data_IF_572961976481
#
_entry.id   IF_572961976481
#
_cell.length_a   1.000
_cell.length_b   1.000
_cell.length_c   1.000
_cell.angle_alpha   90.00
_cell.angle_beta   90.00
_cell.angle_gamma   90.00
#
_symmetry.space_group_name_H-M   'P 1'
#
loop_
_entity.id
_entity.type
_entity.pdbx_description
1 polymer ?
#
# COMPACT_ATOMS: atom_id res chain seq x y z
N UNK A 1 6.22 2.49 62.96
CA UNK A 1 5.46 1.07 62.44
C UNK A 1 5.72 0.70 61.06
N UNK A 2 6.86 -0.37 60.55
CA UNK A 2 7.15 -0.64 58.83
C UNK A 2 6.53 -1.76 58.98
N UNK A 3 5.69 -1.18 57.70
CA UNK A 3 4.67 -2.28 56.55
C UNK A 3 5.51 -3.01 56.14
N UNK A 4 5.63 -4.36 56.09
CA UNK A 4 6.58 -5.35 55.30
C UNK A 4 5.38 -5.57 54.42
N UNK A 5 5.42 -5.33 53.16
CA UNK A 5 4.62 -5.73 51.88
C UNK A 5 5.48 -6.98 51.09
N UNK A 6 4.79 -7.86 51.28
CA UNK A 6 5.45 -9.19 50.37
C UNK A 6 5.08 -9.56 49.44
N UNK A 7 5.78 -9.50 48.47
CA UNK A 7 5.63 -9.64 46.50
C UNK A 7 5.67 -11.29 46.56
N UNK A 8 4.16 -11.42 46.29
CA UNK A 8 3.66 -12.77 46.13
C UNK A 8 4.42 -12.61 44.20
N UNK A 9 5.29 -12.88 43.95
CA UNK A 9 5.57 -13.34 42.29
C UNK A 9 4.51 -14.68 42.18
N UNK A 10 4.12 -14.13 40.78
CA UNK A 10 3.39 -15.13 39.77
C UNK A 10 4.46 -15.37 38.80
N UNK A 11 4.71 -16.56 38.77
CA UNK A 11 5.53 -16.75 37.28
C UNK A 11 4.89 -17.55 36.68
N UNK A 12 4.35 -16.82 35.69
CA UNK A 12 3.32 -17.73 34.87
C UNK A 12 4.58 -17.61 33.39
N UNK A 13 5.25 -19.27 33.69
CA UNK A 13 5.75 -19.61 32.64
C UNK A 13 5.03 -20.32 31.56
N UNK A 14 4.30 -19.14 30.05
CA UNK A 14 3.61 -19.93 28.78
C UNK A 14 4.53 -20.58 28.29
N UNK A 15 5.14 -21.85 28.33
CA UNK A 15 5.57 -21.89 27.21
C UNK A 15 4.86 -22.18 25.82
N UNK A 16 4.76 -21.36 25.09
CA UNK A 16 4.16 -21.56 23.81
C UNK A 16 5.18 -22.19 22.86
N UNK A 17 4.76 -24.15 22.87
CA UNK A 17 5.03 -24.78 21.58
C UNK A 17 4.31 -24.72 20.47
N UNK A 18 5.25 -23.66 19.53
CA UNK A 18 4.75 -23.67 18.64
C UNK A 18 5.93 -24.37 17.35
N UNK A 19 5.62 -26.16 17.41
CA UNK A 19 5.80 -26.44 16.57
C UNK A 19 5.28 -27.05 15.58
N UNK A 20 5.84 -26.64 14.43
CA UNK A 20 5.76 -26.89 13.22
C UNK A 20 5.23 -26.47 11.88
N UNK A 21 6.17 -25.04 11.37
CA UNK A 21 6.04 -25.04 10.18
C UNK A 21 6.84 -26.38 9.85
N UNK A 22 5.54 -27.06 8.89
CA UNK A 22 6.77 -28.18 7.81
C UNK A 22 6.88 -27.59 6.47
N UNK A 23 8.20 -27.55 6.19
CA UNK A 23 9.14 -27.68 5.32
C UNK A 23 8.00 -28.40 4.31
N UNK A 24 6.95 -27.64 2.95
CA UNK A 24 6.57 -28.61 2.09
C UNK A 24 7.83 -28.38 1.00
N UNK A 25 8.50 -28.58 0.98
CA UNK A 25 9.44 -29.13 -0.19
C UNK A 25 9.17 -29.19 -1.23
N UNK A 26 8.30 -28.18 -2.18
CA UNK A 26 7.65 -28.26 -3.42
C UNK A 26 8.88 -28.85 -4.15
N UNK A 27 8.86 -30.12 -4.56
CA UNK A 27 9.77 -31.26 -5.73
C UNK A 27 9.34 -30.50 -6.48
N UNK A 28 10.16 -30.42 -7.53
CA UNK A 28 9.62 -29.63 -8.79
C UNK A 28 9.37 -31.04 -9.88
N UNK A 29 8.45 -31.12 -9.71
CA UNK A 29 7.78 -32.48 -10.81
C UNK A 29 7.87 -31.58 -12.59
N UNK A 30 9.18 -30.97 -12.73
CA UNK A 30 9.35 -30.24 -14.20
C UNK A 30 10.10 -31.32 -15.36
N UNK A 31 10.72 -32.24 -15.02
CA UNK A 31 11.50 -33.52 -15.47
C UNK A 31 10.35 -34.50 -16.38
N UNK A 32 9.04 -34.31 -17.10
CA UNK A 32 8.75 -35.39 -17.74
C UNK A 32 7.64 -34.54 -18.72
N UNK A 33 8.27 -33.82 -19.47
CA UNK A 33 7.35 -34.04 -21.31
C UNK A 33 8.47 -33.76 -22.05
N UNK A 34 9.78 -33.90 -22.31
CA UNK A 34 10.68 -33.83 -23.57
C UNK A 34 10.88 -34.78 -24.28
N UNK A 35 10.05 -35.83 -25.10
CA UNK A 35 10.00 -36.76 -25.63
C UNK A 35 9.39 -36.51 -27.05
N UNK A 36 9.62 -35.84 -27.92
CA UNK A 36 9.13 -35.88 -29.29
C UNK A 36 9.92 -34.03 -30.05
N UNK A 37 10.73 -33.66 -29.84
CA UNK A 37 11.54 -32.74 -30.61
C UNK A 37 11.94 -33.12 -31.83
N UNK A 38 11.01 -33.37 -33.20
CA UNK A 38 11.44 -33.85 -34.31
C UNK A 38 12.37 -32.51 -34.57
N UNK A 39 13.25 -32.87 -35.22
CA UNK A 39 14.38 -32.09 -35.69
C UNK A 39 14.28 -31.24 -36.70
N UNK A 40 13.64 -29.70 -36.34
CA UNK A 40 13.46 -28.85 -37.33
C UNK A 40 15.31 -29.00 -37.89
N UNK A 41 14.89 -28.75 -39.35
CA UNK A 41 16.52 -28.65 -40.37
C UNK A 41 16.71 -26.78 -39.71
N UNK A 42 18.09 -26.66 -39.78
CA UNK A 42 18.49 -25.56 -39.20
C UNK A 42 18.64 -24.44 -40.16
N UNK A 43 17.74 -23.95 -41.40
CA UNK A 43 17.44 -23.01 -42.45
C UNK A 43 15.78 -22.82 -42.49
N UNK A 44 15.22 -23.50 -41.07
CA UNK A 44 13.25 -23.38 -40.70
C UNK A 44 13.50 -22.31 -39.46
N UNK A 45 14.14 -22.41 -38.96
CA UNK A 45 14.57 -21.48 -38.21
C UNK A 45 14.55 -20.46 -38.01
N UNK A 46 15.81 -20.26 -38.99
CA UNK A 46 16.15 -18.91 -39.27
C UNK A 46 14.97 -17.88 -39.78
N UNK A 47 14.14 -18.26 -40.60
CA UNK A 47 12.82 -18.22 -40.89
C UNK A 47 12.06 -17.65 -40.38
N UNK A 48 11.33 -18.37 -39.08
CA UNK A 48 10.48 -18.45 -38.39
C UNK A 48 11.09 -16.84 -37.48
N UNK A 49 12.71 -16.75 -37.09
CA UNK A 49 13.37 -15.80 -36.04
C UNK A 49 12.81 -14.04 -37.34
N UNK A 50 12.87 -14.07 -38.33
CA UNK A 50 12.63 -13.14 -38.76
C UNK A 50 11.56 -12.50 -39.16
N UNK A 51 10.29 -13.88 -39.07
CA UNK A 51 8.83 -12.73 -39.28
C UNK A 51 8.32 -12.79 -38.02
N UNK A 52 8.71 -13.12 -36.63
CA UNK A 52 8.41 -12.70 -35.33
C UNK A 52 8.85 -11.56 -34.91
N UNK A 53 10.59 -11.30 -35.58
CA UNK A 53 11.15 -9.81 -35.01
C UNK A 53 10.50 -8.50 -35.75
N UNK A 54 9.78 -8.59 -36.82
CA UNK A 54 9.20 -7.55 -37.57
C UNK A 54 7.86 -7.28 -37.35
N UNK A 55 7.14 -8.31 -36.93
CA UNK A 55 5.84 -8.34 -36.30
C UNK A 55 5.91 -7.48 -34.91
N UNK A 56 6.78 -7.97 -34.02
CA UNK A 56 6.94 -7.18 -32.53
C UNK A 56 7.21 -5.97 -33.16
N UNK A 57 7.85 -4.82 -33.78
CA UNK A 57 8.65 -4.05 -34.19
C UNK A 57 7.33 -2.82 -34.35
N UNK A 58 6.56 -3.40 -35.18
CA UNK A 58 4.93 -2.91 -35.78
C UNK A 58 3.89 -2.83 -34.80
N UNK A 59 4.14 -3.32 -33.71
CA UNK A 59 3.10 -3.70 -32.63
C UNK A 59 3.36 -2.23 -31.54
N UNK A 60 4.72 -2.96 -31.36
CA UNK A 60 5.32 -2.18 -30.45
C UNK A 60 5.60 -0.24 -30.87
N UNK A 61 5.05 -0.21 -32.47
CA UNK A 61 5.57 1.05 -32.97
C UNK A 61 4.20 1.78 -33.13
N UNK A 62 2.65 0.94 -32.79
CA UNK A 62 1.02 1.14 -33.26
C UNK A 62 0.99 1.47 -31.70
N UNK A 63 1.51 0.83 -30.64
CA UNK A 63 1.34 0.85 -29.19
C UNK A 63 1.99 2.63 -28.87
N UNK A 64 3.07 2.56 -29.66
CA UNK A 64 4.36 3.64 -29.60
C UNK A 64 2.92 5.28 -29.80
N UNK A 65 2.58 4.78 -31.17
CA UNK A 65 2.12 5.88 -31.87
C UNK A 65 0.44 6.16 -31.31
N UNK A 66 -0.03 5.32 -30.72
CA UNK A 66 -1.07 4.98 -29.82
C UNK A 66 -1.13 5.70 -28.18
N UNK A 67 0.26 5.92 -27.42
CA UNK A 67 0.36 6.43 -26.50
C UNK A 67 0.80 7.77 -26.41
N UNK A 68 1.51 8.56 -27.80
CA UNK A 68 1.70 10.28 -27.63
C UNK A 68 0.76 11.21 -27.47
N UNK A 69 -0.22 10.78 -28.53
CA UNK A 69 -1.25 12.28 -28.46
C UNK A 69 -2.63 11.92 -27.49
N UNK A 70 -3.14 10.83 -27.10
CA UNK A 70 -4.13 10.45 -26.76
C UNK A 70 -4.30 10.46 -24.97
N UNK A 71 -3.04 10.37 -24.81
CA UNK A 71 -2.71 10.33 -22.99
C UNK A 71 -2.36 11.82 -22.39
N UNK A 72 -2.11 12.34 -23.02
CA UNK A 72 -1.86 14.23 -21.88
C UNK A 72 -2.74 14.92 -21.83
N UNK A 73 -4.27 14.72 -23.08
CA UNK A 73 -5.42 15.17 -22.69
C UNK A 73 -5.99 14.57 -21.56
N UNK A 74 -6.18 13.59 -21.72
CA UNK A 74 -6.61 12.79 -20.43
C UNK A 74 -5.96 12.74 -19.21
N UNK A 75 -4.87 13.13 -19.23
CA UNK A 75 -4.04 13.49 -17.84
C UNK A 75 -4.33 14.63 -17.30
N UNK A 76 -4.17 15.63 -18.06
CA UNK A 76 -4.81 17.18 -18.00
C UNK A 76 -6.53 17.25 -17.25
N UNK A 77 -6.91 16.51 -18.02
CA UNK A 77 -8.53 16.24 -17.78
C UNK A 77 -8.80 15.85 -16.09
N UNK A 78 -7.90 14.64 -15.89
CA UNK A 78 -7.55 14.17 -14.62
C UNK A 78 -7.05 15.17 -13.44
N UNK A 79 -6.08 16.07 -14.07
CA UNK A 79 -5.63 17.06 -12.42
C UNK A 79 -6.74 18.37 -12.30
N UNK A 80 -7.61 18.55 -13.69
CA UNK A 80 -8.89 19.82 -13.45
C UNK A 80 -9.72 19.06 -12.61
N UNK A 81 -9.66 17.49 -12.58
CA UNK A 81 -11.06 16.83 -11.87
C UNK A 81 -10.55 16.54 -10.50
N UNK A 82 -9.02 16.69 -10.20
CA UNK A 82 -8.05 16.82 -9.25
C UNK A 82 -8.46 17.78 -8.13
N UNK A 83 -8.89 19.11 -8.94
CA UNK A 83 -9.03 20.49 -8.90
C UNK A 83 -10.11 20.77 -7.84
N UNK A 84 -11.37 20.16 -8.37
CA UNK A 84 -12.72 20.31 -8.21
C UNK A 84 -13.14 19.67 -6.80
N UNK A 85 -12.53 18.33 -7.05
CA UNK A 85 -13.33 16.86 -6.28
C UNK A 85 -12.21 17.38 -4.83
N UNK A 86 -11.81 18.31 -4.64
CA UNK A 86 -10.59 18.70 -3.27
C UNK A 86 -11.31 19.76 -2.51
N UNK A 87 -12.29 20.63 -3.01
CA UNK A 87 -12.70 21.71 -2.05
C UNK A 87 -13.91 21.32 -1.07
N UNK A 88 -13.56 20.14 -0.86
CA UNK A 88 -14.89 19.87 0.79
C UNK A 88 -13.58 19.56 1.78
N UNK A 89 -13.57 20.97 1.94
CA UNK A 89 -12.92 21.00 3.69
C UNK A 89 -13.49 19.84 4.58
N UNK A 90 -13.16 18.91 5.67
CA UNK A 90 -13.89 17.97 6.25
C UNK A 90 -14.33 19.01 6.92
N UNK A 91 -15.63 20.12 7.09
CA UNK A 91 -15.78 20.94 8.73
C UNK A 91 -15.87 19.34 9.30
N UNK A 92 -15.12 19.61 10.30
CA UNK A 92 -15.30 19.34 11.79
C UNK A 92 -15.13 18.34 12.24
N UNK A 93 -14.41 17.41 12.38
CA UNK A 93 -13.59 16.39 13.31
C UNK A 93 -12.04 16.75 13.33
N UNK A 94 -11.50 17.30 14.50
CA UNK A 94 -10.46 17.19 15.04
C UNK A 94 -10.21 15.25 15.29
N UNK A 95 -8.71 15.26 14.79
CA UNK A 95 -8.79 13.59 15.05
C UNK A 95 -8.60 13.04 16.46
N UNK A 96 -9.30 11.81 16.82
CA UNK A 96 -9.05 11.72 18.30
C UNK A 96 -8.00 11.07 18.65
N UNK A 97 -7.05 10.95 17.69
CA UNK A 97 -5.45 10.26 18.06
C UNK A 97 -4.79 10.22 16.69
N UNK A 98 -3.81 9.78 16.41
CA UNK A 98 -2.57 9.42 15.59
C UNK A 98 -1.90 8.10 16.18
N UNK A 99 -1.55 7.49 14.90
CA UNK A 99 -0.40 6.11 15.28
C UNK A 99 0.84 6.94 13.81
N UNK A 100 2.17 7.57 14.88
CA UNK A 100 2.85 7.85 13.69
C UNK A 100 4.29 6.58 13.70
N UNK A 101 3.64 6.05 12.23
CA UNK A 101 4.77 5.20 11.86
C UNK A 101 5.95 5.84 10.08
N UNK A 102 5.69 6.88 10.73
CA UNK A 102 7.17 7.49 9.90
C UNK A 102 8.24 6.81 9.91
N UNK A 103 8.66 6.92 11.07
CA UNK A 103 10.26 6.37 10.87
C UNK A 103 10.51 5.22 10.41
N UNK A 104 9.77 4.56 10.25
CA UNK A 104 9.61 3.01 9.93
C UNK A 104 8.77 2.61 8.20
N UNK A 105 7.85 3.51 7.74
CA UNK A 105 7.08 3.50 7.30
C UNK A 105 6.58 4.35 6.33
N UNK A 106 7.28 5.17 6.65
CA UNK A 106 6.53 6.66 5.84
C UNK A 106 5.29 7.26 5.80
N UNK A 107 4.50 6.50 6.95
CA UNK A 107 3.07 6.91 7.09
C UNK A 107 2.96 7.26 8.95
N UNK A 108 1.79 7.99 8.74
CA UNK A 108 0.66 7.89 9.68
C UNK A 108 -0.61 7.95 9.76
N UNK A 109 -1.31 7.46 10.61
CA UNK A 109 -2.69 7.58 10.73
C UNK A 109 -3.58 8.08 11.65
N UNK A 110 -4.57 9.01 11.19
CA UNK A 110 -5.25 9.44 11.99
C UNK A 110 -7.36 9.10 12.37
N UNK A 111 -7.66 9.07 13.35
CA UNK A 111 -8.66 8.59 13.58
C UNK A 111 -9.77 9.58 14.00
N UNK A 112 -10.80 9.44 13.18
CA UNK A 112 -12.27 10.26 13.41
C UNK A 112 -13.24 9.88 13.88
N UNK A 113 -13.89 8.65 13.28
CA UNK A 113 -14.52 8.22 13.66
C UNK A 113 -15.47 7.38 15.23
N UNK A 114 -16.68 8.04 15.37
CA UNK A 114 -16.56 7.24 16.48
C UNK A 114 -16.77 6.18 17.02
N UNK A 115 -16.22 4.89 16.20
CA UNK A 115 -15.97 3.57 16.09
C UNK A 115 -14.61 3.89 17.53
N UNK A 116 -13.67 4.75 17.00
CA UNK A 116 -12.12 4.88 17.45
C UNK A 116 -12.56 5.23 18.95
N UNK A 117 -11.79 4.47 19.68
CA UNK A 117 -11.78 4.81 21.15
C UNK A 117 -10.11 4.84 21.74
N UNK A 118 -9.64 4.82 22.22
CA UNK A 118 -7.92 5.04 23.06
C UNK A 118 -7.47 3.51 23.05
N UNK A 119 -8.03 2.21 23.65
CA UNK A 119 -7.68 1.21 23.22
C UNK A 119 -7.59 0.28 22.05
N UNK A 120 -8.51 1.07 21.36
CA UNK A 120 -8.57 0.12 19.84
C UNK A 120 -7.53 1.39 18.95
N UNK A 121 -7.46 2.40 19.13
CA UNK A 121 -6.23 3.48 18.28
C UNK A 121 -4.83 2.51 19.07
N UNK A 122 -4.60 2.42 20.09
CA UNK A 122 -3.45 1.76 20.83
C UNK A 122 -3.56 1.01 20.54
N UNK A 123 -4.07 -0.29 20.54
CA UNK A 123 -4.42 -1.91 19.60
C UNK A 123 -3.68 -1.70 18.08
N UNK A 124 -4.50 -0.74 17.54
CA UNK A 124 -4.54 -0.68 15.82
C UNK A 124 -3.08 -0.08 15.58
N UNK A 125 -2.13 0.73 16.42
CA UNK A 125 -0.59 1.32 16.41
C UNK A 125 0.16 0.27 16.74
N UNK A 126 0.17 -0.61 17.73
CA UNK A 126 1.22 -1.41 18.79
C UNK A 126 2.33 -2.31 18.27
N UNK A 127 1.99 -2.45 16.91
CA UNK A 127 3.25 -3.27 15.90
C UNK A 127 3.68 -2.38 15.00
N UNK A 128 3.04 -1.02 14.43
CA UNK A 128 3.38 -0.18 13.67
C UNK A 128 4.20 1.34 13.75
N UNK A 129 3.90 2.09 15.09
CA UNK A 129 4.18 3.28 15.05
C UNK A 129 3.79 3.51 16.66
N UNK A 130 4.19 4.95 16.59
CA UNK A 130 3.89 5.70 18.22
C UNK A 130 2.15 6.16 18.21
N UNK A 131 1.98 5.80 19.25
CA UNK A 131 0.01 6.38 19.50
C UNK A 131 0.16 7.93 20.11
N UNK A 132 -0.11 8.46 19.72
CA UNK A 132 -0.57 10.06 20.11
C UNK A 132 -1.81 10.40 19.85
N UNK A 133 -2.08 11.60 20.84
CA UNK A 133 -3.75 12.08 20.70
C UNK A 133 -3.72 13.38 19.94
N UNK A 134 -3.00 13.78 19.68
CA UNK A 134 -1.94 14.87 19.04
C UNK A 134 -2.63 14.20 17.31
N UNK A 135 -2.90 15.26 16.31
CA UNK A 135 -2.54 14.69 14.90
C UNK A 135 -1.21 14.63 14.37
N UNK A 136 -1.72 13.80 13.34
CA UNK A 136 0.02 13.42 12.44
C UNK A 136 0.61 14.80 12.38
N UNK A 137 2.13 14.54 12.04
CA UNK A 137 2.37 16.08 10.73
C UNK A 137 1.96 16.88 9.99
N UNK A 138 1.72 17.60 9.94
CA UNK A 138 1.14 18.14 8.66
C UNK A 138 2.22 18.67 7.38
N UNK A 139 3.39 18.01 7.42
CA UNK A 139 4.22 18.16 6.23
C UNK A 139 4.06 16.71 5.39
N UNK A 140 2.60 16.38 5.24
CA UNK A 140 2.35 14.96 4.43
C UNK A 140 2.10 15.77 3.15
N UNK A 141 2.38 14.10 1.95
CA UNK A 141 2.64 14.76 0.62
C UNK A 141 0.42 14.03 -0.06
N UNK A 142 0.00 13.65 1.11
CA UNK A 142 -1.22 13.05 0.54
C UNK A 142 -1.53 12.14 1.56
N UNK A 143 -2.66 11.63 1.38
CA UNK A 143 -3.35 11.03 2.70
C UNK A 143 -4.35 9.88 2.27
N UNK A 144 -4.92 8.58 1.84
CA UNK A 144 -5.86 7.97 1.89
C UNK A 144 -7.07 7.90 3.10
N UNK A 145 -8.31 8.74 3.02
CA UNK A 145 -9.40 8.64 3.80
C UNK A 145 -9.94 7.23 3.34
N UNK A 146 -10.53 7.05 4.65
CA UNK A 146 -11.16 5.26 3.95
C UNK A 146 -12.43 5.49 5.62
N UNK A 147 -13.48 5.36 4.99
CA UNK A 147 -14.67 5.22 5.22
C UNK A 147 -15.42 6.72 5.74
N UNK A 148 -15.10 7.82 5.11
CA UNK A 148 -15.32 9.22 5.09
C UNK A 148 -16.68 9.63 5.27
N UNK A 149 -16.71 9.90 7.11
CA UNK A 149 -18.12 10.26 7.52
C UNK A 149 -18.91 9.32 8.23
N UNK A 150 -18.29 8.45 8.09
CA UNK A 150 -18.26 6.84 9.02
C UNK A 150 -18.17 6.74 9.84
N UNK A 151 -18.73 5.72 11.10
CA UNK A 151 -18.33 5.37 12.26
C UNK A 151 -16.49 5.06 12.53
N UNK A 152 -16.40 4.20 11.46
CA UNK A 152 -14.66 4.05 11.46
C UNK A 152 -13.84 4.91 10.65
N UNK A 153 -14.62 6.51 10.69
CA UNK A 153 -13.40 7.08 9.41
C UNK A 153 -11.89 6.97 10.04
N UNK A 154 -10.96 7.04 9.19
CA UNK A 154 -9.57 7.69 9.18
C UNK A 154 -8.75 8.01 7.87
N UNK A 155 -7.67 8.37 8.29
CA UNK A 155 -7.15 8.58 7.40
C UNK A 155 -5.30 8.33 7.48
N UNK A 156 -4.88 7.55 6.64
CA UNK A 156 -3.85 7.33 6.34
C UNK A 156 -2.55 8.23 5.28
N UNK A 157 -2.15 8.85 6.16
CA UNK A 157 -0.97 10.20 5.55
C UNK A 157 0.26 9.10 5.17
N UNK A 158 0.46 9.90 4.19
CA UNK A 158 1.63 9.47 3.54
C UNK A 158 3.16 10.54 3.15
N UNK A 159 4.05 10.05 4.01
CA UNK A 159 5.39 11.15 3.69
C UNK A 159 6.29 11.01 2.83
N UNK A 160 7.25 11.81 2.13
CA UNK A 160 8.41 11.52 1.30
C UNK A 160 9.63 11.58 1.92
N UNK A 161 9.18 11.34 3.70
CA UNK A 161 10.31 11.39 4.21
C UNK A 161 10.14 9.87 5.29
N UNK A 162 11.11 9.42 6.32
CA UNK A 162 11.55 8.16 6.98
C UNK A 162 11.74 7.49 6.17
N UNK A 163 11.32 5.80 6.66
CA UNK A 163 11.74 4.16 6.78
C UNK A 163 11.13 3.82 5.66
N UNK A 164 10.02 4.05 4.98
CA UNK A 164 9.52 3.55 3.96
C UNK A 164 9.69 4.13 2.51
N UNK A 165 10.45 5.00 2.33
CA UNK A 165 11.14 5.55 0.25
C UNK A 165 9.75 5.51 -0.09
N UNK A 166 8.86 6.34 0.44
CA UNK A 166 7.83 6.69 -0.21
C UNK A 166 8.38 7.64 -1.47
N UNK A 167 8.47 7.80 -2.55
CA UNK A 167 8.15 8.68 -3.96
C UNK A 167 7.54 9.05 -4.54
N UNK A 168 7.73 9.93 -5.00
CA UNK A 168 6.58 11.14 -6.19
C UNK A 168 6.27 9.77 -6.94
N UNK A 169 6.78 8.90 -7.78
CA UNK A 169 6.14 7.68 -8.05
C UNK A 169 5.21 6.83 -7.45
N UNK A 170 5.79 6.73 -6.08
CA UNK A 170 4.76 5.84 -5.45
C UNK A 170 3.82 6.13 -5.06
N UNK A 171 3.58 8.03 -4.64
CA UNK A 171 2.35 8.50 -4.42
C UNK A 171 1.33 8.20 -5.77
N UNK A 172 2.37 8.40 -6.55
CA UNK A 172 1.00 7.99 -7.65
C UNK A 172 0.02 7.01 -7.37
N UNK A 173 1.05 5.43 -7.42
CA UNK A 173 0.55 4.08 -7.10
C UNK A 173 -0.71 3.95 -5.70
N UNK A 174 -0.25 4.97 -4.74
CA UNK A 174 -0.88 5.03 -3.30
C UNK A 174 -2.45 5.90 -3.64
N UNK A 175 -2.12 6.82 -4.57
CA UNK A 175 -3.49 7.47 -4.95
C UNK A 175 -4.06 6.75 -5.41
N UNK A 176 -3.60 5.80 -6.91
CA UNK A 176 -4.71 5.39 -7.84
C UNK A 176 -5.35 3.96 -6.76
N UNK A 177 -4.69 3.53 -5.65
CA UNK A 177 -5.08 2.29 -4.81
C UNK A 177 -5.77 2.57 -4.19
N UNK A 178 -5.70 3.57 -3.62
CA UNK A 178 -6.92 4.81 -2.70
C UNK A 178 -8.09 5.14 -3.62
N UNK A 179 -8.30 5.40 -5.02
CA UNK A 179 -9.28 5.63 -5.33
C UNK A 179 -9.91 4.39 -6.16
N UNK A 180 -9.07 3.52 -6.32
CA UNK A 180 -9.60 2.22 -6.64
C UNK A 180 -10.49 1.73 -5.20
N UNK A 181 -10.92 1.87 -4.14
CA UNK A 181 -11.38 1.57 -2.90
C UNK A 181 -12.45 2.40 -2.62
N UNK A 182 -13.63 1.41 -2.87
CA UNK A 182 -14.97 2.15 -2.91
C UNK A 182 -15.29 2.90 -2.12
N UNK A 183 -14.81 2.59 -0.71
CA UNK A 183 -15.24 3.66 0.11
C UNK A 183 -13.86 4.77 1.01
N UNK A 184 -12.98 4.81 -0.04
CA UNK A 184 -12.15 5.30 -0.19
C UNK A 184 -11.59 6.69 -0.76
N UNK A 185 -10.94 8.15 -0.56
CA UNK A 185 -10.79 9.07 -0.94
C UNK A 185 -8.99 9.73 -0.92
N UNK A 186 -8.63 9.75 -1.96
CA UNK A 186 -7.13 10.78 -1.82
C UNK A 186 -7.73 11.90 -1.44
N UNK A 187 -6.98 12.46 -0.41
CA UNK A 187 -6.78 13.88 0.18
C UNK A 187 -5.55 14.71 0.43
N UNK A 188 -5.46 15.82 -0.03
CA UNK A 188 -4.18 16.25 -0.08
C UNK A 188 -3.70 17.48 1.03
N UNK A 189 -4.90 17.47 1.93
CA UNK A 189 -5.31 18.77 3.00
C UNK A 189 -6.25 18.00 4.07
N UNK A 190 -5.20 18.43 5.17
CA UNK A 190 -6.17 18.36 6.46
C UNK A 190 -7.21 19.38 7.16
#
# INVERSE_FOLDING_TARGET
MKKTIVLIGVLFAVTFIFTGCTKTDVENDLEQSREGEELMTQDEADVLHQEDQEFQEDYMRELADATEEKHLDESIALIDELEDGYAKKKEGGHAKGSCDAIAESSTCMEYYGSFWNEAEMKLHCSDSGTFSFDGCPSDMSGGCNTGTGTSADMVAWMYTRGGGGITVESLKYAKMACDATMASQWIMTK
#
